data_IF_825368263822
#
_entry.id   IF_825368263822
#
_cell.length_a   1.000
_cell.length_b   1.000
_cell.length_c   1.000
_cell.angle_alpha   90.00
_cell.angle_beta   90.00
_cell.angle_gamma   90.00
#
_symmetry.space_group_name_H-M   'P 1'
#
loop_
_entity.id
_entity.type
_entity.pdbx_description
1 polymer ?
#
# COMPACT_ATOMS: atom_id res chain seq x y z
N UNK A 1 18.20 -52.78 -38.03
CA UNK A 1 17.43 -52.34 -37.50
C UNK A 1 18.59 -51.43 -36.34
N UNK A 2 19.50 -50.36 -36.22
CA UNK A 2 19.84 -50.07 -35.48
C UNK A 2 19.21 -49.07 -34.30
N UNK A 3 18.90 -49.30 -33.19
CA UNK A 3 18.70 -48.74 -31.70
C UNK A 3 19.97 -47.73 -31.76
N UNK A 4 19.47 -46.40 -31.61
CA UNK A 4 20.11 -45.21 -31.45
C UNK A 4 20.22 -45.11 -29.99
N UNK A 5 21.12 -45.35 -28.75
CA UNK A 5 20.97 -45.02 -27.54
C UNK A 5 20.93 -43.47 -27.38
N UNK A 6 19.73 -42.91 -26.64
CA UNK A 6 19.72 -41.58 -26.50
C UNK A 6 20.31 -40.99 -25.64
N UNK A 7 20.90 -39.86 -26.07
CA UNK A 7 22.19 -39.29 -24.79
C UNK A 7 21.31 -38.65 -24.11
N UNK A 8 21.97 -38.76 -23.13
CA UNK A 8 21.46 -38.78 -21.66
C UNK A 8 20.45 -37.08 -21.34
N UNK A 9 20.91 -35.80 -21.90
CA UNK A 9 20.34 -34.49 -22.35
C UNK A 9 18.58 -34.61 -22.96
N UNK A 10 18.77 -35.71 -23.82
CA UNK A 10 17.28 -35.82 -24.46
C UNK A 10 16.64 -36.26 -23.62
N UNK A 11 17.14 -37.69 -22.74
CA UNK A 11 16.15 -38.32 -21.74
C UNK A 11 15.94 -37.48 -20.45
N UNK A 12 16.67 -36.64 -20.36
CA UNK A 12 15.95 -35.28 -19.33
C UNK A 12 15.26 -34.35 -19.96
N UNK A 13 15.25 -33.84 -21.43
CA UNK A 13 14.28 -32.92 -21.67
C UNK A 13 13.23 -33.73 -21.49
N UNK A 14 12.62 -35.31 -22.14
CA UNK A 14 11.99 -35.88 -22.51
C UNK A 14 11.11 -35.77 -21.19
N UNK A 15 11.64 -36.41 -19.94
CA UNK A 15 11.58 -36.74 -18.95
C UNK A 15 10.84 -35.63 -18.14
N UNK A 16 11.57 -34.10 -17.98
CA UNK A 16 11.07 -32.97 -17.62
C UNK A 16 9.55 -32.71 -18.55
N UNK A 17 9.60 -32.98 -19.57
CA UNK A 17 8.57 -32.26 -20.18
C UNK A 17 7.38 -33.44 -19.82
N UNK A 18 7.40 -34.46 -19.40
CA UNK A 18 6.34 -35.51 -18.78
C UNK A 18 6.08 -35.09 -17.59
N UNK A 19 7.01 -34.73 -16.34
CA UNK A 19 6.64 -34.42 -15.47
C UNK A 19 6.00 -32.45 -15.66
N UNK A 20 6.04 -31.68 -16.22
CA UNK A 20 5.28 -30.82 -16.68
C UNK A 20 3.75 -31.19 -17.21
N UNK A 21 3.97 -31.97 -18.12
CA UNK A 21 2.77 -32.03 -18.60
C UNK A 21 1.98 -32.85 -17.61
N UNK A 22 2.09 -33.93 -16.63
CA UNK A 22 1.19 -34.18 -15.92
C UNK A 22 0.85 -33.21 -14.72
N UNK A 23 1.85 -32.34 -14.49
CA UNK A 23 1.47 -30.83 -13.31
C UNK A 23 0.42 -30.39 -13.81
N UNK A 24 0.16 -30.07 -14.83
CA UNK A 24 -0.58 -29.17 -15.59
C UNK A 24 -1.86 -29.70 -15.86
N UNK A 25 -1.92 -31.24 -16.06
CA UNK A 25 -2.88 -32.17 -16.34
C UNK A 25 -3.69 -32.52 -14.87
N UNK A 26 -3.06 -32.38 -13.98
CA UNK A 26 -3.40 -32.10 -12.80
C UNK A 26 -3.81 -31.05 -12.51
N UNK A 27 -3.63 -30.06 -12.75
CA UNK A 27 -3.93 -28.92 -11.95
C UNK A 27 -5.33 -28.60 -12.66
N UNK A 28 -5.72 -28.59 -13.79
CA UNK A 28 -6.83 -28.36 -14.95
C UNK A 28 -7.68 -29.43 -14.44
N UNK A 29 -7.54 -30.42 -14.24
CA UNK A 29 -8.39 -31.52 -13.57
C UNK A 29 -8.85 -31.01 -11.74
N UNK A 30 -7.84 -30.82 -11.68
CA UNK A 30 -8.22 -30.44 -9.95
C UNK A 30 -9.53 -28.80 -10.33
N UNK A 31 -9.25 -27.99 -11.09
CA UNK A 31 -9.91 -26.71 -11.07
C UNK A 31 -11.59 -27.07 -11.95
N UNK A 32 -11.64 -28.08 -12.60
CA UNK A 32 -12.90 -28.85 -12.85
C UNK A 32 -14.06 -29.11 -11.65
N UNK A 33 -13.03 -29.98 -10.61
CA UNK A 33 -13.84 -30.05 -9.37
C UNK A 33 -14.33 -29.15 -8.44
N UNK A 34 -14.18 -28.10 -8.38
CA UNK A 34 -14.66 -27.04 -7.76
C UNK A 34 -15.63 -26.02 -8.16
N UNK A 35 -15.98 -26.39 -9.58
CA UNK A 35 -16.99 -25.74 -10.04
C UNK A 35 -18.42 -26.27 -9.54
N UNK A 36 -18.23 -26.11 -8.03
CA UNK A 36 -19.60 -26.07 -7.08
C UNK A 36 -20.86 -25.70 -7.76
N UNK A 37 -21.70 -26.43 -8.03
CA UNK A 37 -23.35 -25.98 -8.69
C UNK A 37 -23.98 -25.08 -8.29
N UNK A 38 -24.60 -24.22 -8.89
CA UNK A 38 -24.81 -22.34 -8.59
C UNK A 38 -26.15 -22.89 -7.74
N UNK A 39 -26.51 -22.49 -6.56
CA UNK A 39 -27.32 -22.41 -5.57
C UNK A 39 -28.53 -22.19 -5.93
N UNK A 40 -29.72 -23.06 -6.19
CA UNK A 40 -30.68 -23.06 -6.79
C UNK A 40 -31.68 -21.52 -6.66
N UNK A 41 -32.18 -20.87 -7.63
CA UNK A 41 -32.76 -19.43 -7.75
C UNK A 41 -33.46 -19.68 -6.58
N UNK A 42 -33.73 -18.28 -5.70
CA UNK A 42 -34.19 -18.24 -4.19
C UNK A 42 -35.92 -17.81 -5.06
N UNK A 43 -36.65 -18.80 -5.10
CA UNK A 43 -38.14 -17.82 -5.47
C UNK A 43 -38.48 -17.32 -4.29
N UNK A 44 -38.29 -16.04 -4.82
CA UNK A 44 -39.15 -14.88 -3.61
C UNK A 44 -40.49 -14.81 -3.95
N UNK A 45 -41.40 -15.79 -2.65
CA UNK A 45 -42.48 -15.74 -2.56
C UNK A 45 -43.29 -14.31 -1.96
N UNK A 46 -43.30 -13.43 -3.27
CA UNK A 46 -44.15 -12.16 -2.80
C UNK A 46 -45.28 -12.76 -1.84
N UNK A 47 -44.94 -12.01 -0.06
CA UNK A 47 -46.18 -11.93 0.72
C UNK A 47 -46.81 -10.69 0.17
N UNK A 48 -48.09 -10.84 -0.39
CA UNK A 48 -48.74 -9.86 -0.56
C UNK A 48 -49.78 -9.61 1.06
N UNK A 49 -48.86 -8.53 1.52
CA UNK A 49 -49.45 -8.12 2.82
C UNK A 49 -50.71 -7.75 2.17
N UNK A 50 -51.87 -8.00 2.89
CA UNK A 50 -53.08 -7.39 3.04
C UNK A 50 -53.41 -6.37 3.99
N UNK A 51 -53.74 -5.21 3.06
CA UNK A 51 -53.87 -3.68 3.29
C UNK A 51 -54.77 -3.59 4.51
N UNK A 52 -54.05 -3.55 5.53
CA UNK A 52 -54.96 -3.25 6.95
C UNK A 52 -54.11 -2.22 7.59
N UNK A 53 -53.80 -0.87 7.13
CA UNK A 53 -53.54 -0.11 8.19
C UNK A 53 -54.09 0.53 9.15
N UNK A 54 -53.75 -0.05 10.45
CA UNK A 54 -54.58 0.78 11.71
C UNK A 54 -53.80 2.24 11.50
N UNK A 55 -54.70 3.31 11.40
CA UNK A 55 -54.92 4.72 11.95
C UNK A 55 -53.39 5.07 12.43
N UNK A 56 -52.55 5.69 11.69
CA UNK A 56 -51.69 6.05 12.81
C UNK A 56 -52.18 6.73 13.82
N UNK A 57 -51.38 6.13 14.52
CA UNK A 57 -51.77 6.71 16.16
C UNK A 57 -50.68 7.62 16.70
N UNK A 58 -51.06 9.02 16.74
CA UNK A 58 -50.24 9.77 16.79
C UNK A 58 -49.40 10.17 18.08
N UNK A 59 -48.28 9.86 17.86
CA UNK A 59 -47.00 10.36 18.87
C UNK A 59 -47.30 11.09 20.22
N UNK A 60 -47.70 10.58 21.05
CA UNK A 60 -47.75 11.92 22.67
C UNK A 60 -46.30 12.38 22.45
N UNK A 61 -46.83 13.65 21.72
CA UNK A 61 -46.45 15.18 21.99
C UNK A 61 -45.39 15.12 23.07
N UNK A 62 -44.15 14.84 23.39
CA UNK A 62 -42.99 15.24 24.43
C UNK A 62 -43.21 16.44 24.53
N UNK A 63 -43.36 17.16 25.85
CA UNK A 63 -43.33 18.69 26.00
C UNK A 63 -41.59 19.10 25.73
N UNK A 64 -41.47 19.90 24.82
CA UNK A 64 -40.50 20.06 24.27
C UNK A 64 -39.76 20.64 25.47
N UNK A 65 -37.95 19.99 25.77
CA UNK A 65 -37.24 20.61 27.12
C UNK A 65 -36.87 21.57 27.11
N UNK A 66 -36.72 22.25 28.10
CA UNK A 66 -36.59 23.81 28.16
C UNK A 66 -35.15 24.05 27.97
N UNK A 67 -34.46 24.21 26.98
CA UNK A 67 -32.53 24.14 26.93
C UNK A 67 -32.30 25.74 27.41
N UNK A 68 -32.05 25.29 28.55
CA UNK A 68 -31.53 26.48 29.04
C UNK A 68 -30.26 26.52 28.43
N UNK A 69 -29.91 27.82 27.54
CA UNK A 69 -28.95 28.06 27.15
C UNK A 69 -27.74 28.20 28.07
N UNK A 70 -26.69 27.74 27.68
CA UNK A 70 -25.03 27.63 28.89
C UNK A 70 -24.61 29.01 28.95
N UNK A 71 -24.66 29.61 30.14
CA UNK A 71 -24.24 30.64 30.41
C UNK A 71 -22.59 30.91 30.21
N UNK A 72 -22.11 31.86 29.44
CA UNK A 72 -20.64 31.53 29.44
C UNK A 72 -20.02 32.06 30.35
N UNK A 73 -19.26 31.35 30.98
CA UNK A 73 -18.38 31.19 32.23
C UNK A 73 -17.29 32.13 31.29
N UNK A 74 -17.13 32.99 31.97
CA UNK A 74 -16.25 33.97 31.22
C UNK A 74 -14.58 33.70 32.60
N UNK A 75 -13.68 32.85 31.95
CA UNK A 75 -12.33 32.13 32.61
C UNK A 75 -11.19 33.54 32.34
N UNK A 76 -10.71 34.11 33.53
CA UNK A 76 -10.00 35.07 33.40
C UNK A 76 -8.75 34.46 32.57
N UNK A 77 -8.17 34.69 31.59
CA UNK A 77 -7.04 33.98 31.18
C UNK A 77 -6.00 34.86 32.03
N UNK A 78 -4.80 34.00 32.40
CA UNK A 78 -3.94 34.82 33.22
C UNK A 78 -2.64 35.17 32.35
N UNK A 79 -2.26 36.60 32.74
CA UNK A 79 -0.97 37.36 31.05
C UNK A 79 0.24 36.45 31.33
N UNK A 80 0.01 35.86 29.80
CA UNK A 80 1.07 35.35 29.59
C UNK A 80 2.64 35.78 29.26
N UNK A 81 3.38 35.91 30.23
CA UNK A 81 5.13 36.86 30.04
C UNK A 81 5.46 35.69 28.70
N UNK A 82 5.59 36.55 27.44
CA UNK A 82 6.80 35.65 26.44
C UNK A 82 7.98 36.30 26.88
N UNK A 83 8.88 35.40 27.73
CA UNK A 83 10.36 35.49 27.85
C UNK A 83 11.04 35.08 26.13
N UNK A 84 10.80 35.95 25.85
CA UNK A 84 11.75 36.35 24.42
C UNK A 84 13.04 35.12 24.17
N UNK A 85 12.99 33.79 23.54
CA UNK A 85 14.36 33.04 23.60
C UNK A 85 15.23 33.77 22.77
N UNK A 86 16.71 34.19 22.91
CA UNK A 86 17.62 34.68 22.32
C UNK A 86 17.71 33.65 21.59
N UNK A 87 18.37 33.81 20.22
CA UNK A 87 18.32 33.14 18.93
C UNK A 87 19.82 32.58 19.20
N UNK A 88 20.32 31.37 18.87
CA UNK A 88 21.87 31.38 18.55
C UNK A 88 22.19 31.45 17.63
N UNK A 89 22.78 32.30 17.71
CA UNK A 89 24.23 32.35 16.27
C UNK A 89 24.73 30.96 15.70
N UNK A 90 24.76 30.75 14.42
CA UNK A 90 25.50 29.71 14.26
C UNK A 90 26.21 30.06 13.25
N UNK A 91 27.34 29.42 13.25
CA UNK A 91 28.66 30.09 13.07
C UNK A 91 29.46 28.92 12.18
N UNK A 92 29.15 29.21 10.66
CA UNK A 92 29.69 28.70 9.87
C UNK A 92 31.27 28.65 9.61
N UNK A 93 31.89 26.65 10.05
CA UNK A 93 33.30 27.05 9.70
C UNK A 93 32.99 25.74 8.31
N UNK A 94 33.70 27.07 7.56
CA UNK A 94 34.13 26.32 6.03
C UNK A 94 35.21 25.75 6.07
N UNK A 95 34.78 24.27 5.39
CA UNK A 95 35.42 23.20 5.34
C UNK A 95 36.39 23.56 3.98
N UNK A 96 37.65 23.65 3.95
CA UNK A 96 38.28 23.58 3.10
C UNK A 96 38.40 22.49 2.14
N UNK A 97 38.31 22.78 1.12
CA UNK A 97 38.33 21.21 0.10
C UNK A 97 39.77 21.29 -0.16
N UNK A 98 40.85 20.23 0.26
CA UNK A 98 42.32 19.95 -0.40
C UNK A 98 41.71 19.49 -1.87
N UNK A 99 41.70 20.28 -3.20
CA UNK A 99 41.82 19.28 -4.08
C UNK A 99 43.19 19.60 -4.70
N UNK A 100 44.00 18.42 -4.56
CA UNK A 100 45.00 18.56 -5.16
C UNK A 100 45.20 18.45 -6.66
N UNK A 101 45.21 19.06 -7.56
CA UNK A 101 45.57 19.38 -8.68
C UNK A 101 46.58 18.30 -9.40
N UNK A 102 46.05 17.14 -9.99
CA UNK A 102 47.29 15.96 -11.01
C UNK A 102 46.73 16.59 -12.16
N UNK A 103 47.50 16.68 -13.30
CA UNK A 103 47.28 16.63 -14.85
C UNK A 103 47.20 15.59 -15.35
N UNK A 104 46.05 15.25 -15.97
CA UNK A 104 45.57 14.17 -17.05
C UNK A 104 45.92 14.75 -17.89
N UNK A 105 46.55 13.76 -18.82
CA UNK A 105 46.98 13.71 -20.29
C UNK A 105 45.86 13.22 -20.87
N UNK A 106 45.79 14.18 -22.28
CA UNK A 106 44.34 13.60 -22.96
C UNK A 106 45.25 12.84 -24.04
N UNK A 107 44.96 11.44 -24.18
CA UNK A 107 44.84 10.69 -25.36
C UNK A 107 43.61 10.63 -25.78
N UNK A 108 43.61 10.85 -27.13
CA UNK A 108 41.99 10.90 -27.87
C UNK A 108 42.27 9.75 -28.74
N UNK A 109 40.81 9.65 -29.08
CA UNK A 109 40.39 8.66 -30.59
C UNK A 109 39.61 7.21 -29.36
N UNK A 110 38.48 6.86 -29.43
CA UNK A 110 37.26 6.47 -30.75
C UNK A 110 37.60 4.86 -30.23
N UNK A 111 36.54 4.90 -29.29
CA UNK A 111 35.84 3.49 -29.67
C UNK A 111 34.21 4.14 -29.22
N UNK A 112 33.49 2.97 -30.66
CA UNK A 112 32.25 3.29 -30.23
C UNK A 112 31.97 2.22 -29.05
N UNK A 113 31.50 2.18 -28.35
CA UNK A 113 31.11 1.45 -27.57
C UNK A 113 29.20 1.60 -27.50
N UNK A 114 28.70 0.47 -27.90
CA UNK A 114 27.14 0.13 -28.20
C UNK A 114 26.98 -0.07 -26.95
N UNK A 115 25.89 0.83 -26.24
CA UNK A 115 25.55 0.90 -24.93
C UNK A 115 24.28 0.38 -25.08
N UNK A 116 24.40 -0.93 -24.54
CA UNK A 116 23.79 -2.11 -23.83
C UNK A 116 23.22 -1.33 -22.82
N UNK A 117 22.01 -1.10 -22.54
CA UNK A 117 21.29 -0.63 -20.83
C UNK A 117 22.07 -1.41 -19.75
N UNK A 118 23.05 -0.74 -18.90
CA UNK A 118 23.39 -1.43 -17.96
C UNK A 118 22.38 -1.51 -16.80
N UNK A 119 21.42 -2.29 -16.52
CA UNK A 119 20.50 -2.48 -15.89
C UNK A 119 21.09 -2.94 -14.42
N UNK A 120 21.28 -2.11 -13.72
CA UNK A 120 21.79 -2.78 -12.42
C UNK A 120 20.79 -3.61 -11.45
N UNK A 121 21.29 -4.55 -11.13
CA UNK A 121 20.70 -5.72 -10.59
C UNK A 121 19.41 -4.98 -9.13
N UNK A 122 18.43 -5.92 -9.13
CA UNK A 122 17.85 -5.03 -8.37
C UNK A 122 17.66 -5.36 -7.12
N UNK A 123 17.84 -4.19 -6.16
CA UNK A 123 18.53 -3.85 -4.90
C UNK A 123 17.28 -4.32 -4.31
N UNK A 124 17.56 -5.71 -3.89
CA UNK A 124 16.25 -6.95 -2.91
C UNK A 124 16.06 -6.57 -1.48
N UNK A 125 16.81 -5.12 -1.19
CA UNK A 125 17.16 -4.78 0.23
C UNK A 125 15.73 -4.20 1.22
N UNK A 126 15.31 -4.69 1.66
CA UNK A 126 13.71 -3.81 2.09
C UNK A 126 14.57 -2.60 2.75
N UNK A 127 14.35 -1.70 2.51
CA UNK A 127 14.77 -0.20 3.03
C UNK A 127 13.87 0.90 4.27
N UNK A 128 14.18 1.86 4.53
CA UNK A 128 12.92 2.41 4.99
C UNK A 128 12.32 3.30 3.96
N UNK A 129 11.26 4.14 4.05
CA UNK A 129 11.08 4.74 2.77
C UNK A 129 11.42 6.69 2.75
N UNK A 130 11.75 6.38 4.10
CA UNK A 130 11.97 8.33 4.76
C UNK A 130 13.99 8.02 3.79
N UNK A 131 14.28 6.84 3.77
CA UNK A 131 15.88 6.88 3.18
C UNK A 131 16.30 6.94 1.87
N UNK A 132 14.64 5.97 1.15
CA UNK A 132 14.51 5.83 -0.42
C UNK A 132 14.12 6.90 -1.36
N UNK A 133 12.91 7.06 -0.76
CA UNK A 133 11.58 8.35 -1.43
C UNK A 133 12.20 9.46 -1.34
N UNK A 134 12.14 10.30 -2.02
CA UNK A 134 12.46 11.69 -2.13
C UNK A 134 11.26 12.69 -1.90
N UNK A 135 9.70 11.77 -2.36
CA UNK A 135 8.67 12.47 -1.90
C UNK A 135 7.64 11.04 -1.27
N UNK A 136 6.56 11.72 -0.70
CA UNK A 136 6.24 10.89 0.69
C UNK A 136 4.89 11.56 0.72
N UNK A 137 3.41 11.24 0.62
CA UNK A 137 2.50 11.56 1.53
C UNK A 137 1.55 10.70 2.29
N UNK A 138 1.04 11.00 3.84
CA UNK A 138 0.29 10.29 4.54
C UNK A 138 -1.01 9.72 3.74
N UNK A 139 -1.65 9.09 3.24
CA UNK A 139 -3.05 8.69 2.91
C UNK A 139 -4.38 8.82 3.63
N UNK A 140 -4.93 9.51 2.33
CA UNK A 140 -6.50 10.14 3.24
C UNK A 140 -7.26 9.08 3.94
N UNK A 141 -7.69 9.44 4.93
CA UNK A 141 -8.55 8.64 5.87
C UNK A 141 -9.90 8.71 4.85
N UNK A 142 -10.10 7.40 4.67
CA UNK A 142 -11.11 6.87 3.73
C UNK A 142 -12.67 7.49 5.01
N UNK A 143 -14.00 7.48 4.39
CA UNK A 143 -14.97 8.05 4.78
C UNK A 143 -15.56 7.11 5.34
N UNK A 144 -15.42 6.31 6.53
CA UNK A 144 -15.91 4.75 7.10
C UNK A 144 -16.49 5.21 8.40
N UNK A 145 -17.40 5.08 8.72
CA UNK A 145 -17.79 4.26 10.04
C UNK A 145 -17.18 3.74 11.16
N UNK A 146 -16.26 3.78 11.39
CA UNK A 146 -15.46 2.75 12.46
C UNK A 146 -14.69 3.48 13.06
N UNK A 147 -14.76 3.13 14.53
CA UNK A 147 -14.26 3.74 15.54
C UNK A 147 -12.88 2.62 16.11
N UNK A 148 -11.97 2.87 15.80
CA UNK A 148 -10.58 2.46 16.88
C UNK A 148 -9.54 2.65 16.12
N UNK A 149 -8.49 1.84 16.69
CA UNK A 149 -6.69 2.25 16.34
C UNK A 149 -6.74 0.89 14.87
N UNK A 150 -5.99 1.08 13.72
CA UNK A 150 -5.74 0.24 13.28
C UNK A 150 -4.51 -0.06 11.89
N UNK A 151 -3.62 -0.55 11.81
CA UNK A 151 -1.89 -0.79 12.25
C UNK A 151 -2.10 -2.16 10.53
N UNK A 152 -1.70 -1.10 9.76
CA UNK A 152 -1.28 -1.75 8.55
C UNK A 152 0.45 -1.76 8.19
N UNK A 153 0.64 -2.71 7.58
CA UNK A 153 2.01 -3.09 6.85
C UNK A 153 2.35 -3.01 5.47
N UNK A 154 2.78 -1.94 4.92
CA UNK A 154 2.79 -2.18 3.71
C UNK A 154 4.14 -2.37 3.02
N UNK A 155 4.42 -3.26 2.21
CA UNK A 155 5.78 -3.67 1.82
C UNK A 155 5.64 -3.06 -0.10
N UNK A 156 6.39 -2.23 -0.58
CA UNK A 156 6.72 -1.49 -1.67
C UNK A 156 7.36 -1.97 -2.61
N UNK A 157 7.25 -2.22 -3.94
CA UNK A 157 8.20 -2.26 -5.14
C UNK A 157 8.26 -1.62 -5.87
N UNK A 158 9.43 -0.37 -5.91
CA UNK A 158 9.68 0.52 -6.88
C UNK A 158 10.62 0.03 -7.76
N UNK A 159 9.75 0.55 -9.38
CA UNK A 159 10.48 0.42 -10.40
C UNK A 159 10.85 1.55 -11.00
N UNK A 160 11.82 2.03 -11.59
CA UNK A 160 12.12 3.66 -12.64
C UNK A 160 11.43 4.62 -11.98
N UNK A 161 11.48 4.70 -10.64
CA UNK A 161 11.12 5.98 -9.55
C UNK A 161 9.52 5.85 -9.34
N UNK A 162 8.51 4.92 -9.66
CA UNK A 162 7.63 4.74 -8.94
C UNK A 162 7.20 3.41 -8.58
N UNK A 163 6.23 2.91 -7.57
CA UNK A 163 5.91 2.30 -6.91
C UNK A 163 4.96 1.20 -7.99
N UNK A 164 5.48 0.46 -8.16
CA UNK A 164 4.51 -0.56 -9.36
C UNK A 164 3.68 -1.88 -8.41
N UNK A 165 4.84 -2.28 -7.40
CA UNK A 165 3.34 -3.31 -6.96
C UNK A 165 3.27 -2.98 -5.07
N UNK A 166 2.35 -3.39 -4.48
CA UNK A 166 2.22 -3.11 -3.19
C UNK A 166 1.63 -4.27 -2.52
N UNK A 167 1.87 -5.12 -1.14
CA UNK A 167 1.68 -5.86 -0.63
C UNK A 167 1.29 -5.12 0.62
N UNK A 168 -0.02 -5.31 1.09
CA UNK A 168 -0.51 -4.85 2.57
C UNK A 168 -1.02 -5.80 3.22
N UNK A 169 -0.60 -5.67 4.77
CA UNK A 169 -0.87 -6.81 5.32
C UNK A 169 -1.22 -6.02 6.91
N UNK A 170 -2.93 -6.79 7.25
CA UNK A 170 -3.41 -5.80 8.12
C UNK A 170 -2.82 -6.63 9.30
N UNK A 171 -1.94 -5.59 10.58
CA UNK A 171 -1.19 -6.47 11.79
C UNK A 171 -2.29 -6.36 12.80
N UNK A 172 -3.12 -4.87 12.93
CA UNK A 172 -3.91 -5.09 14.24
C UNK A 172 -5.44 -4.34 13.50
N UNK A 173 -6.57 -4.35 14.61
CA UNK A 173 -7.99 -3.63 14.53
C UNK A 173 -9.01 -3.96 13.75
N UNK A 174 -10.08 -4.80 14.59
CA UNK A 174 -11.14 -5.30 14.53
C UNK A 174 -11.93 -4.56 13.13
N UNK A 175 -11.39 -4.27 12.04
CA UNK A 175 -12.09 -3.86 11.27
C UNK A 175 -13.14 -4.78 10.46
N UNK A 176 -14.40 -4.08 9.83
CA UNK A 176 -14.85 -5.09 8.83
C UNK A 176 -14.29 -5.12 7.44
N UNK A 177 -14.89 -6.43 6.55
CA UNK A 177 -13.97 -6.41 5.17
C UNK A 177 -14.08 -5.33 4.70
N UNK A 178 -15.36 -4.37 4.67
CA UNK A 178 -15.31 -3.15 3.67
C UNK A 178 -14.38 -1.76 3.93
N UNK A 179 -14.59 -1.83 5.54
CA UNK A 179 -13.41 -0.90 6.04
C UNK A 179 -11.85 -1.18 5.41
N UNK A 180 -11.68 -2.19 6.05
CA UNK A 180 -10.41 -3.00 5.82
C UNK A 180 -9.72 -2.89 4.18
N UNK A 181 -10.87 -3.10 3.17
CA UNK A 181 -10.54 -2.35 1.50
C UNK A 181 -9.91 -1.49 1.24
N UNK A 182 -10.98 -0.36 2.24
CA UNK A 182 -11.20 1.40 2.09
C UNK A 182 -9.84 1.53 2.24
N UNK A 183 -9.28 1.22 3.60
CA UNK A 183 -8.05 1.58 3.95
C UNK A 183 -6.99 1.06 2.88
N UNK A 184 -7.22 -0.50 2.56
CA UNK A 184 -6.20 -0.49 1.99
C UNK A 184 -5.89 0.14 0.19
N UNK A 185 -6.99 0.61 -0.50
CA UNK A 185 -7.19 1.23 -1.91
C UNK A 185 -6.63 2.56 -1.34
N UNK A 186 -6.92 3.62 -0.10
CA UNK A 186 -6.31 4.78 0.28
C UNK A 186 -4.76 4.46 0.10
N UNK A 187 -4.58 3.53 1.29
CA UNK A 187 -2.89 3.38 1.26
C UNK A 187 -1.94 2.76 -0.48
N UNK A 188 -2.77 2.15 -0.84
CA UNK A 188 -2.11 1.65 -2.29
C UNK A 188 -2.51 3.10 -3.41
N UNK A 189 -3.48 3.82 -3.18
CA UNK A 189 -3.59 4.89 -4.35
C UNK A 189 -2.73 6.31 -4.29
N UNK A 190 -2.48 6.28 -2.60
CA UNK A 190 -0.96 7.01 -2.05
C UNK A 190 0.36 6.66 -2.46
N UNK A 191 0.23 5.53 -2.11
CA UNK A 191 1.80 4.92 -2.63
C UNK A 191 2.50 5.33 -4.22
N UNK A 192 1.31 4.73 -4.86
CA UNK A 192 1.44 4.48 -6.50
C UNK A 192 1.50 6.11 -6.98
N UNK A 193 0.67 7.36 -6.57
CA UNK A 193 0.21 8.49 -7.04
C UNK A 193 1.21 9.40 -6.19
N UNK A 194 1.71 9.32 -4.64
CA UNK A 194 2.10 10.14 -4.75
C UNK A 194 3.92 10.06 -3.96
N UNK A 195 4.03 9.25 -4.14
CA UNK A 195 5.81 8.25 -3.66
C UNK A 195 6.27 8.58 -5.05
N UNK A 196 7.72 9.12 -4.54
CA UNK A 196 8.68 9.14 -5.80
C UNK A 196 9.65 8.68 -5.27
N UNK A 197 10.47 7.82 -6.02
CA UNK A 197 12.16 6.85 -5.01
C UNK A 197 12.30 6.84 -6.37
N UNK A 198 13.71 7.72 -6.32
CA UNK A 198 14.82 7.33 -7.27
C UNK A 198 15.49 6.14 -7.44
N UNK A 199 15.60 5.59 -8.54
CA UNK A 199 16.22 3.81 -8.58
C UNK A 199 14.99 3.08 -8.34
N UNK A 200 15.48 1.73 -8.12
CA UNK A 200 14.90 0.00 -8.61
C UNK A 200 14.68 0.14 -6.66
N UNK A 201 14.27 -0.22 -5.97
CA UNK A 201 14.11 -0.65 -4.60
C UNK A 201 12.97 -0.82 -4.08
N UNK A 202 12.89 -1.82 -2.67
CA UNK A 202 11.73 -1.96 -2.04
C UNK A 202 11.74 -1.46 -0.88
N UNK A 203 10.80 -1.31 -0.42
CA UNK A 203 10.79 -0.02 1.29
C UNK A 203 9.55 -1.09 2.14
N UNK A 204 9.28 -1.15 3.23
CA UNK A 204 8.58 -0.91 4.19
C UNK A 204 8.13 -0.16 4.70
N UNK A 205 6.87 -0.06 5.22
CA UNK A 205 6.00 1.35 5.62
C UNK A 205 5.02 0.78 6.33
N UNK A 206 4.81 1.44 8.36
CA UNK A 206 3.88 0.79 8.90
C UNK A 206 3.26 2.05 8.99
N UNK A 207 2.17 1.64 9.03
CA UNK A 207 0.51 3.26 8.57
C UNK A 207 -0.31 2.78 10.12
N UNK A 208 -0.75 4.14 10.74
CA UNK A 208 -1.35 3.32 12.28
C UNK A 208 -2.34 4.96 11.74
N UNK A 209 -3.78 4.27 11.83
CA UNK A 209 -4.75 4.83 11.57
C UNK A 209 -5.41 5.13 13.10
N UNK A 210 -6.21 5.75 13.54
CA UNK A 210 -6.91 6.18 14.96
C UNK A 210 -8.07 7.08 14.40
N UNK A 211 -9.44 6.89 14.48
CA UNK A 211 -10.41 7.10 14.73
C UNK A 211 -10.97 7.45 15.93
N UNK A 212 -11.21 8.88 16.35
CA UNK A 212 -12.30 8.86 17.87
C UNK A 212 -13.74 8.48 17.88
#
# INVERSE_FOLDING_TARGET
MSMHAPNARTTGLVLVGLVHLLMVGALVKGFQRHAVEAPPLIKMKTIVEPEDKPKPVEPPRIPEPAIQTPRMVEVPIPPVEITQTKEPVIVATGVTDGRTNTPFEVTEAGSKQDVTPNRAPPDTAIKTPGAVCTQMAAPEMPAVSWTGEALFRAVADVQGGRVVSVQLQALGGSMDARTRRAFSNAIEGTLKSRYVCPGDHRFQQDFAFRMD
#
